data_IF_109256196365
#
_entry.id   IF_109256196365
#
_cell.length_a   1.000
_cell.length_b   1.000
_cell.length_c   1.000
_cell.angle_alpha   90.00
_cell.angle_beta   90.00
_cell.angle_gamma   90.00
#
_symmetry.space_group_name_H-M   'P 1'
#
loop_
_entity.id
_entity.type
_entity.pdbx_description
1 polymer ?
#
# COMPACT_ATOMS: atom_id res chain seq x y z
N UNK A 1 6.36 53.94 23.28
CA UNK A 1 5.67 53.56 22.15
C UNK A 1 6.41 52.23 21.79
N UNK A 2 7.94 52.54 21.70
CA UNK A 2 8.69 51.37 20.89
C UNK A 2 8.45 50.42 21.45
N UNK A 3 8.74 49.76 23.06
CA UNK A 3 8.79 48.61 23.81
C UNK A 3 7.47 47.68 23.40
N UNK A 4 6.18 49.03 23.34
CA UNK A 4 4.70 48.21 23.47
C UNK A 4 4.53 47.16 21.99
N UNK A 5 5.32 47.94 21.07
CA UNK A 5 5.14 47.73 19.44
C UNK A 5 6.43 46.30 19.26
N UNK A 6 7.40 46.50 19.72
CA UNK A 6 8.46 45.22 19.83
C UNK A 6 7.93 44.13 20.66
N UNK A 7 6.55 44.06 21.23
CA UNK A 7 6.34 42.99 22.52
C UNK A 7 4.74 42.36 21.67
N UNK A 8 4.45 43.19 21.09
CA UNK A 8 3.17 43.14 20.24
C UNK A 8 3.91 41.81 18.77
N UNK A 9 4.75 42.70 18.61
CA UNK A 9 5.69 41.94 17.26
C UNK A 9 5.87 40.16 17.36
N UNK A 10 6.85 40.36 18.50
CA UNK A 10 7.14 39.45 19.25
C UNK A 10 5.94 38.27 19.29
N UNK A 11 5.31 38.33 20.43
CA UNK A 11 3.82 37.84 20.38
C UNK A 11 3.36 37.10 19.60
N UNK A 12 3.35 37.93 18.30
CA UNK A 12 2.57 37.75 16.84
C UNK A 12 3.60 36.82 16.02
N UNK A 13 4.83 36.68 16.42
CA UNK A 13 5.74 36.11 15.55
C UNK A 13 5.52 34.11 16.21
N UNK A 14 5.71 34.31 18.02
CA UNK A 14 5.54 32.87 18.56
C UNK A 14 4.05 32.51 18.49
N UNK A 15 3.30 33.33 18.23
CA UNK A 15 2.12 32.59 17.88
C UNK A 15 1.76 31.68 16.05
N UNK A 16 2.43 32.76 15.34
CA UNK A 16 2.72 32.53 14.23
C UNK A 16 3.41 30.92 14.17
N UNK A 17 4.84 30.75 14.65
CA UNK A 17 5.67 29.67 14.86
C UNK A 17 4.47 28.65 15.61
N UNK A 18 3.84 28.61 16.49
CA UNK A 18 3.37 27.38 17.36
C UNK A 18 2.30 27.14 16.02
N UNK A 19 1.43 27.72 15.58
CA UNK A 19 0.32 27.46 14.52
C UNK A 19 0.88 26.92 13.67
N UNK A 20 2.06 27.45 12.65
CA UNK A 20 3.04 26.33 11.90
C UNK A 20 3.17 24.90 12.33
N UNK A 21 3.75 24.84 13.79
CA UNK A 21 4.03 23.52 14.44
C UNK A 21 2.75 22.47 14.37
N UNK A 22 1.74 22.98 15.18
CA UNK A 22 0.62 22.10 14.82
C UNK A 22 -0.20 21.71 13.74
N UNK A 23 -0.11 22.21 12.31
CA UNK A 23 0.05 21.74 11.23
C UNK A 23 0.23 20.12 10.83
N UNK A 24 1.35 19.79 11.34
CA UNK A 24 1.95 18.64 10.87
C UNK A 24 1.38 17.30 12.02
N UNK A 25 0.67 17.66 12.60
CA UNK A 25 0.56 16.04 13.78
C UNK A 25 -1.02 16.36 12.48
N UNK A 26 -0.89 14.88 12.60
CA UNK A 26 -1.96 14.08 11.50
C UNK A 26 -2.06 12.58 12.39
N UNK A 27 -2.74 12.80 13.73
CA UNK A 27 -3.31 11.87 14.82
C UNK A 27 -3.57 10.20 14.07
N UNK A 28 -4.21 10.58 13.13
CA UNK A 28 -4.61 9.63 12.59
C UNK A 28 -3.84 8.83 11.73
N UNK A 29 -3.06 9.46 11.08
CA UNK A 29 -1.75 8.67 10.25
C UNK A 29 -0.86 8.26 11.24
N UNK A 30 -0.90 8.69 12.57
CA UNK A 30 0.11 8.25 13.89
C UNK A 30 -0.03 7.03 13.91
N UNK A 31 -2.00 7.04 14.37
CA UNK A 31 -2.46 5.79 15.12
C UNK A 31 -1.85 5.13 14.01
N UNK A 32 -2.68 4.90 12.91
CA UNK A 32 -2.22 3.77 11.71
C UNK A 32 -1.22 2.94 11.65
N UNK A 33 0.01 4.13 11.69
CA UNK A 33 1.26 3.52 11.49
C UNK A 33 1.58 2.51 13.25
N UNK A 34 1.27 3.33 13.60
CA UNK A 34 1.18 2.44 15.18
C UNK A 34 0.48 1.15 15.25
N UNK A 35 -0.94 0.88 14.67
CA UNK A 35 -1.25 -0.25 14.56
C UNK A 35 -0.91 -0.88 13.29
N UNK A 36 -0.05 -1.17 12.67
CA UNK A 36 0.64 -2.04 11.92
C UNK A 36 1.21 -2.85 12.66
N UNK A 37 2.46 -2.27 14.08
CA UNK A 37 2.96 -2.89 15.03
C UNK A 37 4.72 -2.87 14.66
N UNK A 38 5.18 -3.61 15.49
CA UNK A 38 6.76 -3.73 15.33
C UNK A 38 6.74 -4.71 13.75
N UNK A 39 8.11 -4.41 13.34
CA UNK A 39 8.77 -5.22 12.43
C UNK A 39 8.96 -6.60 12.63
N UNK A 40 9.00 -7.82 11.38
CA UNK A 40 9.31 -8.60 11.91
C UNK A 40 10.81 -8.77 11.86
N UNK A 41 11.20 -9.64 13.31
CA UNK A 41 12.10 -9.45 13.89
C UNK A 41 13.89 -10.24 12.28
N UNK A 42 14.43 -9.68 12.12
CA UNK A 42 15.65 -10.64 11.43
C UNK A 42 15.55 -9.65 10.18
N UNK A 43 14.31 -8.85 9.86
CA UNK A 43 14.08 -8.32 8.66
C UNK A 43 14.67 -6.97 8.28
N UNK A 44 15.60 -6.99 8.08
CA UNK A 44 15.83 -5.34 8.37
C UNK A 44 15.22 -4.32 7.14
N UNK A 45 15.19 -3.11 7.39
CA UNK A 45 14.05 -1.95 6.71
C UNK A 45 14.59 -2.40 5.14
N UNK A 46 13.67 -1.99 4.51
CA UNK A 46 13.92 -2.23 2.79
C UNK A 46 13.05 -3.05 1.69
N UNK A 47 13.53 -2.81 0.36
CA UNK A 47 12.08 -4.10 0.11
C UNK A 47 11.76 -5.16 0.29
N UNK A 48 12.01 -5.48 1.27
CA UNK A 48 11.28 -7.08 1.79
C UNK A 48 10.58 -6.77 2.98
N UNK A 49 10.68 -5.67 3.46
CA UNK A 49 10.41 -5.74 4.94
C UNK A 49 8.23 -5.51 4.90
N UNK A 50 8.01 -5.80 6.18
CA UNK A 50 6.63 -5.60 6.31
C UNK A 50 5.66 -6.07 5.56
N UNK A 51 5.98 -7.41 4.60
CA UNK A 51 4.94 -8.25 3.64
C UNK A 51 3.83 -8.88 4.28
N UNK A 52 2.57 -7.83 3.74
CA UNK A 52 1.10 -8.36 3.76
C UNK A 52 0.63 -7.29 4.31
N UNK A 53 1.14 -5.98 4.89
CA UNK A 53 0.77 -5.12 5.49
C UNK A 53 0.41 -3.80 4.62
N UNK A 54 -0.35 -2.54 4.49
CA UNK A 54 -0.64 -1.55 3.62
C UNK A 54 0.39 -0.47 3.66
N UNK A 55 1.51 -0.78 3.03
CA UNK A 55 2.60 -0.15 2.39
C UNK A 55 2.70 1.41 2.40
N UNK A 56 1.52 1.72 1.93
CA UNK A 56 1.06 3.55 1.71
C UNK A 56 0.80 3.79 2.89
N UNK A 57 0.46 3.46 3.98
CA UNK A 57 0.37 4.28 5.61
C UNK A 57 1.56 4.48 5.57
N UNK A 58 3.15 4.45 5.94
CA UNK A 58 3.82 4.85 5.62
C UNK A 58 4.96 5.64 4.27
N UNK A 59 4.36 4.63 3.11
CA UNK A 59 4.98 5.28 1.92
C UNK A 59 4.04 6.03 1.21
N UNK A 60 3.01 7.11 1.46
CA UNK A 60 2.56 7.95 1.13
C UNK A 60 2.69 9.26 0.60
N UNK A 61 4.50 9.47 1.10
CA UNK A 61 5.03 10.49 0.34
C UNK A 61 5.57 11.87 1.56
N UNK A 62 4.61 11.57 2.57
CA UNK A 62 5.28 12.26 3.88
C UNK A 62 5.74 11.93 4.82
N UNK A 63 5.78 10.38 4.87
CA UNK A 63 6.62 10.04 6.47
C UNK A 63 7.90 8.80 5.88
N UNK A 64 7.98 8.01 5.06
CA UNK A 64 8.61 7.43 4.31
C UNK A 64 8.88 7.79 2.74
N UNK A 65 10.06 7.16 2.44
CA UNK A 65 11.26 7.08 1.17
C UNK A 65 11.18 5.90 0.72
N UNK A 66 11.12 5.05 -0.11
CA UNK A 66 10.48 5.77 -1.80
C UNK A 66 8.81 6.21 -1.47
N UNK A 67 8.34 7.55 -1.67
CA UNK A 67 6.72 7.39 -2.44
C UNK A 67 6.30 6.63 -2.68
N UNK A 68 5.17 5.73 -2.95
CA UNK A 68 4.52 4.89 -3.82
C UNK A 68 3.15 5.13 -4.11
N UNK A 69 3.23 4.76 -5.45
CA UNK A 69 1.45 5.13 -5.96
C UNK A 69 0.67 3.77 -5.66
N UNK A 70 1.34 3.10 -5.74
CA UNK A 70 0.65 1.41 -5.82
C UNK A 70 1.46 0.00 -5.33
N UNK A 71 0.78 -0.39 -4.02
CA UNK A 71 2.04 -1.85 -3.63
C UNK A 71 1.21 -2.63 -2.73
N UNK A 72 1.77 -3.74 -2.75
CA UNK A 72 0.95 -5.03 -2.34
C UNK A 72 2.00 -6.37 -1.98
N UNK A 73 1.56 -7.61 -1.71
CA UNK A 73 2.27 -8.80 -1.37
C UNK A 73 1.65 -9.47 -2.34
N UNK A 74 1.76 -10.65 -2.85
CA UNK A 74 1.61 -11.77 -3.68
C UNK A 74 1.75 -12.80 -2.91
N UNK A 75 0.76 -13.90 -2.76
CA UNK A 75 0.75 -15.58 -2.39
C UNK A 75 0.83 -16.32 -3.27
N UNK A 76 1.37 -17.80 -2.82
CA UNK A 76 1.12 -18.86 -4.06
C UNK A 76 -0.09 -19.04 -4.17
N UNK A 77 -0.54 -20.17 -3.16
CA UNK A 77 -1.88 -20.60 -3.41
C UNK A 77 -2.66 -20.09 -2.18
N UNK A 78 -4.38 -20.46 -2.31
CA UNK A 78 -4.48 -19.86 -0.93
C UNK A 78 -4.64 -21.33 -0.15
N UNK A 79 -4.53 -20.38 1.35
CA UNK A 79 -4.25 -20.93 2.75
C UNK A 79 -2.49 -21.06 3.05
N UNK A 80 -1.85 -20.77 1.57
CA UNK A 80 -0.37 -20.00 2.14
C UNK A 80 0.09 -19.26 2.51
N UNK A 81 0.76 -19.59 3.46
CA UNK A 81 1.32 -18.09 4.09
C UNK A 81 2.12 -17.45 3.32
N UNK A 82 2.91 -18.28 2.83
CA UNK A 82 4.48 -17.81 2.46
C UNK A 82 4.05 -17.10 1.46
N UNK A 83 4.74 -15.80 1.21
CA UNK A 83 4.76 -14.93 -0.24
C UNK A 83 5.64 -15.67 -1.04
N UNK A 84 5.18 -14.77 -2.06
CA UNK A 84 5.65 -15.46 -3.60
C UNK A 84 6.42 -14.61 -4.04
N UNK A 85 7.66 -15.06 -4.49
CA UNK A 85 8.83 -14.25 -5.40
C UNK A 85 8.41 -14.45 -6.70
N UNK A 86 8.65 -13.03 -7.73
CA UNK A 86 9.02 -13.71 -9.51
C UNK A 86 7.64 -13.35 -9.84
N UNK A 87 6.44 -13.23 -9.15
CA UNK A 87 4.63 -12.90 -10.20
C UNK A 87 4.79 -12.01 -10.62
N UNK A 88 4.84 -11.81 -11.80
CA UNK A 88 4.69 -10.64 -12.92
C UNK A 88 3.23 -9.57 -12.29
N UNK A 89 3.29 -8.62 -12.02
CA UNK A 89 2.24 -7.98 -11.47
C UNK A 89 1.84 -6.65 -12.64
N UNK A 90 0.66 -6.68 -13.39
CA UNK A 90 -0.09 -5.83 -14.14
C UNK A 90 -0.84 -4.66 -13.77
N UNK A 91 -0.49 -3.76 -13.72
CA UNK A 91 -1.24 -2.35 -13.56
C UNK A 91 -1.97 -1.76 -14.55
N UNK A 92 -3.64 -1.89 -14.75
CA UNK A 92 -3.92 -0.71 -15.89
C UNK A 92 -4.82 0.43 -15.03
N UNK A 93 -4.39 1.71 -15.50
CA UNK A 93 -5.31 2.99 -15.10
C UNK A 93 -6.44 2.60 -16.20
N UNK A 94 -7.72 3.76 -15.54
CA UNK A 94 -8.40 4.51 -16.29
C UNK A 94 -8.52 4.70 -17.95
N UNK A 95 -7.52 5.37 -17.99
CA UNK A 95 -7.01 5.97 -19.35
C UNK A 95 -5.98 4.75 -20.23
N UNK A 96 -6.16 3.45 -19.58
CA UNK A 96 -5.40 2.35 -20.84
C UNK A 96 -3.86 2.65 -20.35
N UNK A 97 -3.19 3.56 -19.46
CA UNK A 97 -1.77 3.61 -19.08
C UNK A 97 -1.25 2.03 -17.91
N UNK A 98 -0.15 1.58 -18.47
CA UNK A 98 0.07 0.31 -17.86
C UNK A 98 1.32 0.27 -16.93
N UNK A 99 1.70 -0.22 -16.26
CA UNK A 99 2.67 -0.64 -15.23
C UNK A 99 2.85 -2.05 -14.95
N UNK A 100 4.39 -2.79 -15.41
CA UNK A 100 4.45 -4.13 -15.04
C UNK A 100 5.64 -3.81 -13.95
N UNK A 101 5.32 -4.48 -13.02
CA UNK A 101 6.18 -5.40 -12.02
C UNK A 101 6.54 -6.49 -11.77
N UNK A 102 7.55 -6.89 -10.84
CA UNK A 102 7.81 -8.49 -10.47
C UNK A 102 7.67 -8.05 -9.30
N UNK A 103 6.98 -9.10 -8.35
CA UNK A 103 7.06 -9.53 -6.53
C UNK A 103 9.05 -9.88 -6.61
N UNK A 104 9.14 -9.47 -5.36
CA UNK A 104 10.36 -10.10 -4.52
C UNK A 104 10.57 -10.87 -3.84
N UNK A 105 10.92 -11.13 -3.00
CA UNK A 105 11.95 -12.45 -2.79
C UNK A 105 11.03 -12.53 -1.07
N UNK A 106 10.55 -11.28 -0.73
CA UNK A 106 8.69 -11.03 0.24
C UNK A 106 7.99 -11.39 -0.43
N UNK A 107 7.61 -11.64 -1.86
CA UNK A 107 6.39 -11.06 -2.62
C UNK A 107 5.35 -9.88 -2.76
N UNK A 108 6.61 -9.32 -2.36
CA UNK A 108 6.11 -7.60 -1.95
C UNK A 108 6.62 -6.90 -3.75
N UNK A 109 5.62 -6.45 -4.33
CA UNK A 109 5.95 -4.91 -5.53
C UNK A 109 5.25 -4.15 -4.61
N UNK A 110 6.11 -3.65 -5.64
CA UNK A 110 5.47 -1.65 -5.33
C UNK A 110 5.84 -0.55 -6.99
N UNK A 111 5.05 0.27 -6.67
CA UNK A 111 5.43 1.38 -7.72
C UNK A 111 5.70 3.14 -7.48
N UNK A 112 6.64 3.16 -7.43
CA UNK A 112 7.39 4.55 -7.03
C UNK A 112 6.43 5.27 -7.71
N UNK A 113 6.15 6.59 -6.88
CA UNK A 113 5.30 7.59 -7.41
C UNK A 113 6.29 8.63 -8.56
N UNK A 114 7.16 8.65 -8.55
CA UNK A 114 8.22 8.76 -9.60
C UNK A 114 8.93 8.03 -10.94
N UNK A 115 7.90 6.55 -11.14
CA UNK A 115 7.98 5.80 -12.08
C UNK A 115 6.62 6.22 -12.61
N UNK A 116 5.36 6.02 -12.01
CA UNK A 116 4.24 5.74 -12.79
C UNK A 116 3.09 6.44 -11.45
N UNK A 117 2.26 7.41 -12.11
CA UNK A 117 0.92 7.88 -10.88
C UNK A 117 -0.07 7.38 -11.81
N UNK A 118 -0.29 6.41 -11.38
CA UNK A 118 -2.43 6.01 -12.03
C UNK A 118 -3.28 7.08 -11.97
N UNK A 119 -4.10 6.95 -12.90
CA UNK A 119 -5.34 7.28 -12.95
C UNK A 119 -5.92 6.29 -12.27
N UNK A 120 -6.87 6.96 -11.46
CA UNK A 120 -7.91 5.58 -10.61
C UNK A 120 -9.36 5.97 -11.16
N UNK A 121 -9.70 4.90 -11.84
CA UNK A 121 -9.77 3.42 -11.07
C UNK A 121 -8.67 2.44 -11.93
N UNK A 122 -8.36 1.71 -10.56
CA UNK A 122 -7.22 0.74 -11.36
C UNK A 122 -7.83 -0.90 -11.38
N UNK A 123 -7.30 -1.25 -12.61
CA UNK A 123 -7.64 -2.64 -12.77
C UNK A 123 -6.18 -4.14 -12.50
N UNK A 124 -5.99 -4.81 -11.74
CA UNK A 124 -5.18 -5.60 -11.70
C UNK A 124 -4.85 -7.06 -12.41
N UNK A 125 -4.04 -7.31 -12.98
CA UNK A 125 -3.63 -8.71 -12.92
C UNK A 125 -2.11 -9.32 -12.70
N UNK A 126 -2.23 -10.43 -11.41
CA UNK A 126 -1.37 -11.00 -11.19
C UNK A 126 -0.61 -12.45 -11.66
N UNK A 127 0.36 -12.55 -11.89
CA UNK A 127 0.83 -13.83 -12.77
C UNK A 127 2.39 -14.62 -12.89
N UNK A 128 2.32 -15.87 -13.38
CA UNK A 128 3.45 -16.21 -13.05
C UNK A 128 3.28 -17.41 -14.59
N UNK A 129 4.00 -17.58 -15.52
CA UNK A 129 4.14 -17.85 -16.76
C UNK A 129 2.38 -17.80 -17.82
N UNK A 130 1.98 -19.04 -17.21
CA UNK A 130 0.39 -19.07 -18.39
C UNK A 130 -0.42 -18.97 -16.82
N UNK A 131 -0.06 -19.21 -15.90
CA UNK A 131 -1.65 -18.98 -14.50
C UNK A 131 -1.55 -17.32 -14.15
N UNK A 132 -2.38 -17.14 -14.27
CA UNK A 132 -2.78 -15.24 -13.67
C UNK A 132 -4.30 -15.41 -12.89
N UNK A 133 -4.69 -14.26 -12.31
CA UNK A 133 -5.25 -14.29 -11.03
C UNK A 133 -5.52 -12.90 -12.08
N UNK A 134 -7.10 -12.70 -12.11
CA UNK A 134 -7.25 -11.31 -12.14
C UNK A 134 -8.18 -10.51 -11.33
N UNK A 135 -8.25 -9.74 -10.19
CA UNK A 135 -8.96 -9.16 -9.89
C UNK A 135 -10.67 -8.64 -10.39
N UNK A 136 -11.51 -9.35 -9.73
CA UNK A 136 -12.62 -8.83 -10.21
C UNK A 136 -13.18 -7.74 -9.98
N UNK A 137 -12.88 -6.87 -8.61
CA UNK A 137 -13.28 -5.78 -9.00
C UNK A 137 -12.25 -4.32 -9.10
N UNK A 138 -12.73 -3.60 -9.01
CA UNK A 138 -11.57 -2.19 -9.50
C UNK A 138 -10.82 -1.76 -8.44
N UNK A 139 -9.68 -1.07 -8.04
CA UNK A 139 -9.30 -0.41 -7.06
C UNK A 139 -9.77 1.01 -7.36
N UNK A 140 -10.62 1.86 -6.49
CA UNK A 140 -11.34 3.21 -6.63
C UNK A 140 -10.31 4.21 -6.41
N UNK A 141 -9.73 4.06 -5.24
CA UNK A 141 -8.70 5.33 -4.73
C UNK A 141 -7.10 4.80 -4.53
N UNK A 142 -7.26 3.87 -3.53
CA UNK A 142 -6.64 3.16 -2.70
C UNK A 142 -5.50 2.13 -3.21
N UNK A 143 -4.18 2.55 -3.74
CA UNK A 143 -3.30 1.79 -4.42
C UNK A 143 -2.21 1.19 -3.37
N UNK A 144 -2.78 0.99 -1.99
CA UNK A 144 -2.19 0.00 -0.87
C UNK A 144 -2.97 -1.21 -1.36
N UNK A 145 -2.40 -2.45 -1.54
CA UNK A 145 -3.53 -3.54 -1.43
C UNK A 145 -3.79 -4.23 -0.64
N UNK A 146 -3.19 -4.31 0.44
CA UNK A 146 -3.28 -4.79 1.89
C UNK A 146 -4.65 -4.05 3.03
N UNK A 147 -4.64 -2.56 2.26
CA UNK A 147 -5.98 -1.93 2.52
C UNK A 147 -7.18 -3.22 2.76
N UNK A 148 -7.19 -3.96 1.33
CA UNK A 148 -8.63 -5.03 1.15
C UNK A 148 -8.07 -5.67 1.43
N UNK A 149 -6.85 -6.69 1.39
CA UNK A 149 -6.20 -7.78 1.13
C UNK A 149 -5.72 -8.28 2.72
N UNK A 150 -6.42 -8.27 3.48
CA UNK A 150 -5.96 -8.44 4.96
C UNK A 150 -6.41 -9.87 5.13
N UNK A 151 -5.86 -10.72 5.64
CA UNK A 151 -6.41 -12.18 6.25
C UNK A 151 -6.60 -11.93 7.39
N UNK A 152 -7.63 -12.65 8.55
CA UNK A 152 -8.46 -13.54 7.30
C UNK A 152 -9.22 -12.76 6.71
N UNK A 153 -10.02 -13.41 5.86
CA UNK A 153 -11.03 -13.30 4.41
C UNK A 153 -12.05 -12.45 5.44
N UNK A 154 -12.64 -11.85 5.51
CA UNK A 154 -14.43 -10.82 6.07
C UNK A 154 -14.80 -10.63 5.25
N UNK A 155 -16.21 -9.87 5.95
CA UNK A 155 -16.74 -8.70 5.10
C UNK A 155 -16.48 -7.64 4.69
N UNK A 156 -15.15 -7.54 4.90
CA UNK A 156 -14.60 -6.42 4.47
C UNK A 156 -12.89 -6.42 3.71
N UNK A 157 -13.10 -7.65 3.81
CA UNK A 157 -11.15 -7.99 3.45
C UNK A 157 -11.44 -9.11 2.64
N UNK A 158 -10.71 -9.37 1.06
CA UNK A 158 -11.12 -10.41 0.35
C UNK A 158 -9.95 -11.26 0.95
N UNK A 159 -9.28 -11.21 1.97
CA UNK A 159 -8.03 -11.83 2.06
C UNK A 159 -6.80 -11.55 1.32
N UNK A 160 -5.97 -12.33 1.78
CA UNK A 160 -4.07 -12.38 0.49
C UNK A 160 -4.88 -12.51 -0.62
N UNK A 161 -4.04 -11.71 -1.43
CA UNK A 161 -3.75 -11.92 -3.02
C UNK A 161 -3.07 -13.07 -3.59
N UNK A 162 -3.48 -13.94 -4.04
CA UNK A 162 -3.15 -15.06 -4.58
C UNK A 162 -2.94 -15.53 -5.46
N UNK A 163 -2.36 -15.76 -6.21
CA UNK A 163 -1.95 -16.32 -7.71
C UNK A 163 -2.78 -17.23 -8.10
N UNK A 164 -2.82 -18.77 -7.33
CA UNK A 164 -4.42 -19.51 -7.54
C UNK A 164 -5.28 -19.53 -6.95
N UNK A 165 -6.34 -18.81 -7.02
CA UNK A 165 -7.96 -18.55 -7.13
C UNK A 165 -8.47 -19.58 -6.24
N UNK A 166 -9.12 -19.63 -5.89
CA UNK A 166 -10.00 -20.78 -5.39
C UNK A 166 -10.78 -21.58 -6.72
N UNK A 167 -11.05 -20.99 -7.36
CA UNK A 167 -11.95 -21.01 -8.56
C UNK A 167 -11.40 -22.18 -9.63
N UNK A 168 -9.58 -22.35 -9.43
CA UNK A 168 -8.92 -23.01 -10.50
C UNK A 168 -8.62 -24.27 -9.67
N UNK A 169 -8.92 -24.25 -8.29
CA UNK A 169 -8.61 -25.55 -7.61
C UNK A 169 -10.02 -26.30 -7.46
N UNK A 170 -10.95 -25.74 -7.99
CA UNK A 170 -11.90 -26.53 -7.64
C UNK A 170 -12.05 -27.84 -9.27
N UNK A 171 -12.32 -29.03 -8.60
CA UNK A 171 -12.30 -29.89 -10.06
C UNK A 171 -13.63 -29.36 -11.17
N UNK A 172 -13.46 -29.10 -12.56
CA UNK A 172 -14.24 -29.03 -12.92
C UNK A 172 -16.01 -28.79 -13.00
N UNK A 173 -16.41 -27.58 -12.63
CA UNK A 173 -18.00 -27.45 -12.66
C UNK A 173 -18.32 -26.69 -11.88
N UNK A 174 -17.62 -26.16 -10.60
CA UNK A 174 -18.13 -25.64 -9.40
C UNK A 174 -18.17 -24.39 -9.37
N UNK A 175 -19.34 -23.88 -10.22
CA UNK A 175 -19.76 -22.47 -9.68
C UNK A 175 -20.79 -22.53 -8.84
N UNK A 176 -20.60 -21.73 -7.74
CA UNK A 176 -21.16 -21.28 -6.23
C UNK A 176 -22.66 -21.17 -6.78
#
# INVERSE_FOLDING_TARGET
MVKLVTLAALVALVGLAAAALTCKLDPVHDDAVSDLGDEVAGIPRGPLHRAGQPCLTCHDGSTASPAMSVAGTVYGVLGDATPFAGADVLLTDVNGSTFTGKTNAAGNFYVEQSAWQPTYPLHVVVGVGKVQATMSSIIGRDGSCASCHVDPPSRISAGRVYLVPVASLLPDGGAP
#
